data_IF_941467332287
#
_entry.id   IF_941467332287
#
_cell.length_a   1.000
_cell.length_b   1.000
_cell.length_c   1.000
_cell.angle_alpha   90.00
_cell.angle_beta   90.00
_cell.angle_gamma   90.00
#
_symmetry.space_group_name_H-M   'P 1'
#
loop_
_entity.id
_entity.type
_entity.pdbx_description
1 polymer ?
#
# COMPACT_ATOMS: atom_id res chain seq x y z
N UNK A 1 8.77 -13.81 13.38
CA UNK A 1 7.06 -13.86 13.28
C UNK A 1 7.01 -13.96 11.43
N UNK A 2 5.85 -15.01 11.37
CA UNK A 2 5.03 -15.59 10.23
C UNK A 2 5.13 -14.29 9.20
N UNK A 3 5.86 -14.47 8.51
CA UNK A 3 5.58 -13.36 6.89
C UNK A 3 4.17 -12.01 6.91
N UNK A 4 3.05 -13.24 6.69
CA UNK A 4 1.60 -12.51 7.03
C UNK A 4 1.67 -11.11 8.25
N UNK A 5 2.05 -11.72 8.96
CA UNK A 5 2.00 -11.03 10.28
C UNK A 5 2.87 -9.67 10.30
N UNK A 6 4.18 -10.02 9.85
CA UNK A 6 5.26 -8.77 9.53
C UNK A 6 4.74 -7.80 8.87
N UNK A 7 4.00 -8.93 7.31
CA UNK A 7 3.43 -7.56 5.91
C UNK A 7 2.18 -6.47 6.74
N UNK A 8 1.40 -7.21 7.53
CA UNK A 8 0.25 -6.34 8.63
C UNK A 8 0.75 -5.44 9.34
N UNK A 9 1.81 -5.38 10.26
CA UNK A 9 2.74 -4.45 10.77
C UNK A 9 3.36 -3.11 10.19
N UNK A 10 4.00 -4.15 9.43
CA UNK A 10 4.27 -2.91 7.83
C UNK A 10 3.42 -2.28 7.31
N UNK A 11 1.95 -2.84 6.88
CA UNK A 11 1.31 -2.06 6.43
C UNK A 11 0.71 -1.03 7.48
N UNK A 12 0.19 -1.28 8.88
CA UNK A 12 -0.20 -0.43 9.75
C UNK A 12 1.10 0.51 9.83
N UNK A 13 1.78 0.71 9.83
CA UNK A 13 3.37 1.93 10.33
C UNK A 13 2.79 2.44 8.70
N UNK A 14 2.65 1.91 7.82
CA UNK A 14 2.50 2.52 6.48
C UNK A 14 0.97 3.95 6.46
N UNK A 15 0.37 3.07 7.07
CA UNK A 15 -0.94 3.75 7.48
C UNK A 15 -0.99 5.17 8.19
N UNK A 16 0.36 4.82 9.64
CA UNK A 16 0.17 5.75 10.31
C UNK A 16 0.78 6.89 9.74
N UNK A 17 1.73 6.50 9.10
CA UNK A 17 2.60 7.49 8.52
C UNK A 17 1.90 7.98 7.24
N UNK A 18 1.12 7.53 6.70
CA UNK A 18 0.34 8.08 5.13
C UNK A 18 -0.70 9.08 6.29
N UNK A 19 -1.49 8.33 6.64
CA UNK A 19 -2.29 9.96 8.11
C UNK A 19 -1.82 11.06 7.99
N UNK A 20 -0.68 10.72 8.81
CA UNK A 20 -0.15 12.09 9.27
C UNK A 20 0.33 12.94 7.84
N UNK A 21 0.96 12.23 7.03
CA UNK A 21 1.47 13.08 5.59
C UNK A 21 0.10 13.92 5.05
N UNK A 22 -0.90 12.93 4.93
CA UNK A 22 -2.48 13.54 4.75
C UNK A 22 -3.03 14.37 5.54
N UNK A 23 -3.09 14.73 7.04
CA UNK A 23 -3.27 15.55 7.52
C UNK A 23 -2.41 16.71 7.25
N UNK A 24 -0.88 16.94 7.22
CA UNK A 24 -0.21 17.85 6.85
C UNK A 24 -0.31 18.34 5.74
N UNK A 25 -1.13 17.55 4.36
CA UNK A 25 -0.97 18.04 3.16
C UNK A 25 -2.30 18.82 3.31
N UNK A 26 -3.49 18.20 3.89
CA UNK A 26 -4.43 19.09 3.68
C UNK A 26 -4.19 20.30 4.66
N UNK A 27 -3.83 20.30 5.80
CA UNK A 27 -3.64 21.83 6.66
C UNK A 27 -2.68 22.45 6.01
N UNK A 28 -1.57 22.47 4.83
CA UNK A 28 -1.13 23.18 4.87
C UNK A 28 -1.55 23.51 2.85
N UNK A 29 -2.54 23.00 2.62
CA UNK A 29 -3.13 23.35 1.33
C UNK A 29 -3.78 24.81 1.07
N UNK A 30 -3.87 25.47 2.19
CA UNK A 30 -3.96 26.74 2.02
C UNK A 30 -2.93 27.54 1.46
N UNK A 31 -1.85 27.63 2.28
CA UNK A 31 -0.68 27.91 2.12
C UNK A 31 0.26 27.74 1.12
N UNK A 32 0.06 26.20 0.55
CA UNK A 32 0.85 25.77 -0.48
C UNK A 32 0.14 25.54 -1.86
N UNK A 33 -1.24 25.80 -1.91
CA UNK A 33 -2.17 25.47 -3.19
C UNK A 33 -1.72 25.31 -4.60
N UNK A 34 -0.71 26.48 -4.69
CA UNK A 34 0.28 26.47 -6.31
C UNK A 34 0.46 25.13 -6.50
N UNK A 35 1.17 24.25 -5.29
CA UNK A 35 2.13 22.90 -4.88
C UNK A 35 1.24 22.15 -5.15
N UNK A 36 0.28 22.15 -3.97
CA UNK A 36 -0.52 21.22 -4.06
C UNK A 36 -1.46 20.86 -5.02
N UNK A 37 -1.91 21.73 -5.52
CA UNK A 37 -3.05 21.57 -7.14
C UNK A 37 -1.83 21.35 -8.58
N UNK A 38 -0.48 21.13 -8.22
CA UNK A 38 0.19 20.44 -9.32
C UNK A 38 0.62 19.21 -9.42
N UNK A 39 -0.41 18.72 -10.97
CA UNK A 39 -0.47 17.62 -11.28
C UNK A 39 1.22 16.79 -11.21
N UNK A 40 2.15 17.46 -11.28
CA UNK A 40 3.21 16.96 -11.05
C UNK A 40 3.85 17.12 -9.96
N UNK A 41 3.49 17.85 -9.40
CA UNK A 41 3.99 17.37 -7.46
C UNK A 41 3.07 16.41 -7.01
N UNK A 42 1.96 16.12 -7.72
CA UNK A 42 0.82 15.25 -7.35
C UNK A 42 1.54 13.55 -7.38
N UNK A 43 1.88 13.50 -8.55
CA UNK A 43 1.97 12.59 -9.41
C UNK A 43 3.40 11.91 -8.57
N UNK A 44 4.04 12.98 -8.65
CA UNK A 44 5.55 12.49 -7.86
C UNK A 44 5.57 12.34 -6.45
N UNK A 45 4.65 12.40 -5.31
CA UNK A 45 4.15 11.76 -4.16
C UNK A 45 3.75 10.96 -4.19
N UNK A 46 2.50 10.54 -5.61
CA UNK A 46 1.89 9.17 -5.40
C UNK A 46 3.02 8.31 -5.93
N UNK A 47 4.10 8.35 -6.51
CA UNK A 47 4.77 7.08 -7.18
C UNK A 47 5.57 7.35 -5.94
N UNK A 48 6.33 8.23 -4.93
CA UNK A 48 6.77 8.15 -3.72
C UNK A 48 6.44 7.31 -2.55
N UNK A 49 5.13 7.12 -2.73
CA UNK A 49 4.28 6.26 -1.50
C UNK A 49 4.11 4.91 -2.43
N UNK A 50 3.79 4.62 -3.24
CA UNK A 50 4.21 3.13 -4.13
C UNK A 50 5.52 2.76 -4.12
N UNK A 51 6.80 3.20 -4.43
CA UNK A 51 7.61 2.47 -3.96
C UNK A 51 7.93 2.58 -2.41
N UNK A 52 7.67 3.49 -1.43
CA UNK A 52 7.85 3.08 -0.82
C UNK A 52 7.27 1.91 0.38
N UNK A 53 5.76 1.64 -0.30
CA UNK A 53 5.11 0.39 -0.14
C UNK A 53 5.85 -1.00 -0.38
N UNK A 54 6.42 -0.43 -1.95
CA UNK A 54 7.42 -2.05 -2.75
C UNK A 54 8.82 -2.15 -1.52
N UNK A 55 9.43 -1.05 -1.11
CA UNK A 55 10.80 -1.01 -0.28
C UNK A 55 10.09 -1.53 0.68
N UNK A 56 8.95 -1.48 1.57
CA UNK A 56 8.57 -2.49 2.82
C UNK A 56 8.65 -3.53 2.48
N UNK A 57 8.13 -4.16 1.11
CA UNK A 57 8.12 -5.29 0.94
C UNK A 57 9.61 -6.18 1.01
N UNK A 58 10.64 -5.64 1.02
CA UNK A 58 12.12 -6.12 1.22
C UNK A 58 12.29 -6.64 2.17
N UNK A 59 11.75 -5.70 3.43
CA UNK A 59 11.59 -6.27 4.70
C UNK A 59 11.60 -7.40 5.48
N UNK A 60 10.34 -8.16 4.50
CA UNK A 60 10.36 -9.67 4.68
C UNK A 60 10.88 -10.72 4.40
N UNK A 61 11.04 -11.80 5.20
CA UNK A 61 11.66 -13.13 5.05
C UNK A 61 11.89 -13.62 3.31
N UNK A 62 12.56 -14.17 3.22
CA UNK A 62 12.68 -14.93 1.87
C UNK A 62 12.30 -16.26 2.40
N UNK A 63 12.27 -16.82 3.25
CA UNK A 63 12.41 -18.47 3.58
C UNK A 63 11.02 -19.06 3.55
N UNK A 64 10.12 -18.92 2.79
CA UNK A 64 9.09 -19.22 1.73
C UNK A 64 9.17 -19.48 0.44
N UNK A 65 8.29 -20.31 0.23
CA UNK A 65 8.28 -20.45 -1.98
C UNK A 65 8.31 -19.35 -2.21
N UNK A 66 9.01 -18.99 -3.84
CA UNK A 66 8.81 -17.70 -4.46
C UNK A 66 7.45 -17.80 -4.70
N UNK A 67 6.37 -19.12 -5.09
CA UNK A 67 5.22 -19.00 -5.43
C UNK A 67 4.04 -18.12 -4.60
N UNK A 68 4.50 -18.30 -3.15
CA UNK A 68 3.63 -17.52 -2.20
C UNK A 68 3.87 -16.04 -1.64
N UNK A 69 4.84 -15.27 -2.67
CA UNK A 69 5.34 -13.92 -2.48
C UNK A 69 4.36 -13.12 -2.63
N UNK A 70 3.34 -12.95 -3.48
CA UNK A 70 1.94 -12.23 -3.78
C UNK A 70 1.05 -12.27 -2.49
N UNK A 71 1.04 -13.66 -2.12
CA UNK A 71 0.12 -14.42 -1.09
C UNK A 71 0.64 -13.55 0.53
N UNK A 72 2.04 -12.76 0.70
CA UNK A 72 2.54 -12.38 1.86
C UNK A 72 1.65 -11.47 2.60
N UNK A 73 0.80 -10.84 2.17
CA UNK A 73 -0.21 -10.15 2.69
C UNK A 73 -1.53 -10.28 2.80
N UNK A 74 -1.87 -11.86 2.47
CA UNK A 74 -3.27 -12.59 2.87
C UNK A 74 -3.92 -11.49 4.10
N UNK A 75 -3.30 -12.07 4.85
CA UNK A 75 -4.07 -11.32 6.75
C UNK A 75 -4.16 -9.60 5.94
N UNK A 76 -4.04 -8.85 5.31
CA UNK A 76 -4.04 -7.73 4.62
C UNK A 76 -5.00 -7.36 4.24
N UNK A 77 -5.18 -8.26 3.11
CA UNK A 77 -6.40 -8.22 2.19
C UNK A 77 -7.40 -9.06 2.88
N UNK A 78 -7.47 -9.93 3.98
CA UNK A 78 -8.72 -10.56 4.58
C UNK A 78 -9.62 -9.39 5.24
N UNK A 79 -8.47 -8.48 6.12
CA UNK A 79 -9.09 -7.41 6.79
C UNK A 79 -9.80 -6.32 6.61
N UNK A 80 -8.81 -5.60 5.14
CA UNK A 80 -9.54 -5.10 4.04
C UNK A 80 -10.75 -5.38 4.04
N UNK A 81 -11.14 -6.34 2.85
CA UNK A 81 -12.09 -6.89 2.72
C UNK A 81 -13.53 -7.50 3.74
N UNK A 82 -13.26 -7.94 4.74
CA UNK A 82 -13.98 -7.82 6.03
C UNK A 82 -14.71 -6.19 6.70
N UNK A 83 -13.61 -5.44 6.66
CA UNK A 83 -14.05 -4.12 6.92
C UNK A 83 -14.96 -3.66 5.12
N UNK A 84 -14.45 -4.26 4.45
CA UNK A 84 -15.32 -3.41 3.40
C UNK A 84 -16.38 -4.40 3.11
N UNK A 85 -16.91 -5.42 3.62
CA UNK A 85 -18.24 -5.84 3.47
C UNK A 85 -19.21 -5.48 4.49
N UNK A 86 -18.47 -4.93 6.00
CA UNK A 86 -18.96 -4.55 6.98
C UNK A 86 -20.03 -3.19 6.94
N UNK A 87 -19.10 -2.72 6.00
CA UNK A 87 -19.26 -1.36 5.88
C UNK A 87 -20.36 -1.06 4.48
N UNK A 88 -20.09 -1.42 3.57
CA UNK A 88 -21.13 -2.18 2.32
C UNK A 88 -22.56 -2.69 2.61
N UNK A 89 -22.26 -3.32 3.40
CA UNK A 89 -23.67 -3.88 4.27
C UNK A 89 -24.50 -2.82 4.89
N UNK A 90 -24.00 -2.23 5.60
CA UNK A 90 -24.39 -0.78 6.61
C UNK A 90 -24.91 0.44 5.66
N UNK A 91 -24.17 0.63 4.65
CA UNK A 91 -24.28 1.67 3.74
C UNK A 91 -25.24 1.65 2.28
N UNK A 92 -26.04 0.56 2.78
CA UNK A 92 -27.30 0.59 1.61
C UNK A 92 -27.11 -0.13 0.20
N UNK A 93 -25.72 -0.87 0.43
CA UNK A 93 -25.36 -1.67 -1.20
C UNK A 93 -25.25 -0.87 -2.18
N UNK A 94 -25.10 0.57 -2.85
CA UNK A 94 -24.98 1.17 -3.79
C UNK A 94 -23.63 0.77 -4.18
N UNK A 95 -23.64 0.47 -5.01
CA UNK A 95 -21.37 -0.02 -5.52
C UNK A 95 -21.22 1.25 -6.42
N UNK A 96 -21.80 1.74 -6.93
CA UNK A 96 -21.54 2.90 -8.04
C UNK A 96 -21.34 5.08 -7.12
N UNK A 97 -21.76 4.78 -6.27
CA UNK A 97 -21.72 6.24 -5.43
C UNK A 97 -21.63 6.16 -4.08
N UNK A 98 -20.73 7.04 -3.68
CA UNK A 98 -21.10 7.21 -2.39
C UNK A 98 -20.33 9.13 -2.40
N UNK A 99 -21.10 9.87 -2.23
CA UNK A 99 -20.54 10.92 -1.44
C UNK A 99 -21.67 12.00 -0.55
N UNK A 100 -21.64 12.29 0.95
CA UNK A 100 -21.53 13.16 1.44
C UNK A 100 -19.72 13.62 2.44
N UNK A 101 -19.09 13.91 1.91
CA UNK A 101 -18.23 13.81 3.25
C UNK A 101 -17.61 12.91 4.00
N UNK A 102 -17.75 11.85 3.63
CA UNK A 102 -17.43 10.45 4.54
C UNK A 102 -18.26 10.21 5.56
N UNK A 103 -19.47 9.61 4.82
CA UNK A 103 -20.39 8.12 5.55
C UNK A 103 -20.11 7.95 6.79
N UNK A 104 -20.22 7.84 8.24
CA UNK A 104 -19.20 7.73 9.16
C UNK A 104 -18.65 6.39 8.76
N UNK A 105 -19.53 5.37 8.97
CA UNK A 105 -19.23 3.73 8.64
C UNK A 105 -18.35 3.64 7.52
N UNK A 106 -17.47 4.59 6.86
CA UNK A 106 -16.27 4.29 5.74
C UNK A 106 -15.18 4.87 6.57
N UNK A 107 -15.03 5.59 7.50
CA UNK A 107 -13.83 6.12 8.59
C UNK A 107 -13.14 5.20 8.82
N UNK A 108 -13.09 3.84 9.35
CA UNK A 108 -12.96 2.73 9.82
C UNK A 108 -11.57 2.66 9.00
N UNK A 109 -12.61 1.72 7.63
CA UNK A 109 -12.09 1.45 6.11
C UNK A 109 -11.02 2.77 5.42
N UNK A 110 -11.43 3.83 5.21
CA UNK A 110 -10.66 4.77 4.72
C UNK A 110 -8.91 4.64 5.61
N UNK A 111 -9.11 4.68 7.39
CA UNK A 111 -8.23 5.04 7.74
C UNK A 111 -7.03 3.57 7.65
N UNK A 112 -7.73 2.73 7.55
CA UNK A 112 -7.32 0.83 6.96
C UNK A 112 -6.70 0.98 5.65
N UNK A 113 -7.45 1.96 4.66
CA UNK A 113 -6.91 2.26 3.42
C UNK A 113 -5.84 3.67 3.20
N UNK A 114 -5.82 4.26 4.27
CA UNK A 114 -5.58 5.76 4.27
C UNK A 114 -4.06 5.96 2.98
N UNK A 115 -3.15 5.00 2.74
CA UNK A 115 -2.20 5.17 1.90
C UNK A 115 -2.84 5.20 0.48
N UNK A 116 -3.95 4.51 0.22
CA UNK A 116 -4.52 4.50 -0.64
C UNK A 116 -5.69 5.54 -0.64
N UNK A 117 -6.31 6.22 0.43
CA UNK A 117 -6.45 7.15 0.27
C UNK A 117 -6.41 8.10 -0.34
N UNK A 118 -5.10 8.44 0.13
CA UNK A 118 -3.54 9.48 -0.09
C UNK A 118 -3.92 9.68 -1.90
N UNK A 119 -3.55 8.30 -2.57
CA UNK A 119 -3.41 7.96 -3.85
C UNK A 119 -4.46 8.38 -4.44
N UNK A 120 -5.53 8.27 -4.34
CA UNK A 120 -6.93 8.29 -4.39
C UNK A 120 -7.37 9.95 -4.82
N UNK A 121 -6.78 10.71 -3.84
CA UNK A 121 -7.45 12.03 -3.22
C UNK A 121 -5.77 12.75 -4.20
N UNK A 122 -4.66 12.35 -4.23
CA UNK A 122 -3.44 12.98 -4.69
C UNK A 122 -4.05 12.65 -6.35
N UNK A 123 -4.62 11.62 -7.25
CA UNK A 123 -4.66 11.43 -8.13
C UNK A 123 -6.44 11.80 -8.65
N UNK A 124 -7.12 12.65 -8.33
CA UNK A 124 -8.39 12.88 -8.39
C UNK A 124 -9.30 11.87 -8.59
N UNK A 125 -9.26 10.63 -8.30
CA UNK A 125 -9.81 9.47 -8.65
C UNK A 125 -10.87 9.37 -7.46
N UNK A 126 -12.47 9.46 -8.38
CA UNK A 126 -13.65 9.03 -7.28
C UNK A 126 -13.28 8.25 -6.34
N UNK A 127 -13.64 8.29 -4.81
CA UNK A 127 -13.58 6.97 -4.12
C UNK A 127 -14.92 6.19 -4.12
N UNK A 128 -15.27 5.03 -5.48
CA UNK A 128 -16.47 4.37 -5.35
C UNK A 128 -16.29 2.76 -4.60
N UNK A 129 -17.05 2.71 -4.28
CA UNK A 129 -17.10 1.26 -3.49
C UNK A 129 -16.57 -0.19 -4.25
N UNK A 130 -16.60 -0.04 -5.24
CA UNK A 130 -16.28 -1.46 -6.42
C UNK A 130 -14.75 -1.35 -6.25
N UNK A 131 -14.20 -0.07 -6.72
CA UNK A 131 -12.54 0.13 -6.73
C UNK A 131 -11.85 0.05 -6.03
N UNK A 132 -12.56 0.44 -4.53
CA UNK A 132 -12.30 0.29 -2.82
C UNK A 132 -11.94 -1.27 -2.73
N UNK A 133 -12.75 -1.72 -3.11
CA UNK A 133 -13.02 -3.51 -3.49
C UNK A 133 -11.32 -3.77 -3.71
N UNK A 134 -11.33 -3.51 -5.11
CA UNK A 134 -9.85 -3.98 -6.04
C UNK A 134 -8.83 -3.44 -5.06
N UNK A 135 -9.03 -2.63 -4.43
CA UNK A 135 -7.26 -1.40 -3.92
C UNK A 135 -7.29 -2.68 -2.73
N UNK A 136 -7.90 -3.20 -1.78
CA UNK A 136 -7.45 -4.37 -0.98
C UNK A 136 -6.71 -5.12 -1.65
N UNK A 137 -6.05 -5.82 -2.85
CA UNK A 137 -5.08 -6.58 -3.20
C UNK A 137 -3.83 -5.44 -3.40
N UNK A 138 -4.05 -4.12 -3.33
CA UNK A 138 -2.72 -3.77 -3.88
C UNK A 138 -1.23 -3.90 -2.63
N UNK A 139 -2.13 -3.36 -1.36
CA UNK A 139 -0.78 -3.58 -0.54
C UNK A 139 0.15 -4.88 -0.43
N UNK A 140 -1.24 -6.26 -0.82
CA UNK A 140 -0.39 -7.47 -0.98
C UNK A 140 0.66 -7.32 -2.52
N UNK A 141 -0.11 -7.07 -3.07
CA UNK A 141 0.39 -7.09 -4.60
C UNK A 141 2.00 -5.88 -4.40
N UNK A 142 1.83 -4.68 -4.12
CA UNK A 142 3.37 -4.37 -3.79
C UNK A 142 3.93 -5.00 -2.66
N UNK A 143 3.59 -5.03 -1.33
CA UNK A 143 5.07 -5.82 -0.94
C UNK A 143 5.22 -6.65 -1.55
N UNK A 144 4.68 -8.03 -2.11
CA UNK A 144 5.04 -9.29 -3.20
C UNK A 144 6.02 -8.73 -3.96
N UNK A 145 5.86 -7.61 -4.51
CA UNK A 145 6.81 -7.38 -5.71
C UNK A 145 8.23 -6.81 -5.07
N UNK A 146 8.47 -5.99 -3.69
CA UNK A 146 9.61 -5.54 -2.93
C UNK A 146 10.09 -6.88 -2.47
N UNK A 147 9.30 -8.22 -2.17
CA UNK A 147 9.94 -9.70 -1.93
C UNK A 147 10.54 -10.29 -3.00
N UNK A 148 9.99 -10.22 -3.99
CA UNK A 148 10.53 -10.91 -5.30
C UNK A 148 11.77 -10.20 -6.02
N UNK A 149 11.80 -8.56 -5.49
CA UNK A 149 13.16 -7.89 -5.59
C UNK A 149 13.98 -8.63 -5.05
N UNK A 150 13.60 -8.58 -3.35
CA UNK A 150 15.25 -9.12 -3.03
C UNK A 150 15.71 -10.20 -3.20
N UNK A 151 15.05 -11.15 -3.18
CA UNK A 151 15.12 -12.47 -3.90
C UNK A 151 16.43 -12.37 -5.03
N UNK A 152 15.67 -11.44 -6.15
CA UNK A 152 16.64 -11.59 -7.27
C UNK A 152 18.32 -11.01 -6.88
N UNK A 153 18.20 -9.86 -6.19
CA UNK A 153 18.92 -8.87 -6.11
C UNK A 153 20.08 -10.38 -4.59
N UNK A 154 18.92 -11.20 -4.16
CA UNK A 154 20.05 -11.88 -3.20
C UNK A 154 20.73 -12.80 -3.91
N UNK A 155 20.14 -13.76 -5.04
CA UNK A 155 20.51 -14.27 -6.34
C UNK A 155 21.87 -14.30 -6.78
N UNK A 156 21.95 -12.94 -7.43
CA UNK A 156 22.76 -12.12 -7.87
C UNK A 156 24.24 -11.78 -7.41
N UNK A 157 23.79 -11.88 -5.81
CA UNK A 157 25.00 -11.38 -4.76
C UNK A 157 25.42 -12.59 -4.81
N UNK A 158 24.71 -13.73 -4.19
CA UNK A 158 25.55 -15.13 -4.39
C UNK A 158 26.34 -15.66 -5.66
N UNK A 159 25.60 -15.21 -7.08
CA UNK A 159 26.38 -15.78 -7.99
C UNK A 159 27.90 -15.10 -7.96
N UNK A 160 27.53 -13.53 -7.75
CA UNK A 160 28.81 -12.83 -7.71
C UNK A 160 29.84 -13.23 -6.86
N UNK A 161 29.39 -14.00 -5.80
CA UNK A 161 30.33 -13.95 -4.98
C UNK A 161 31.03 -15.57 -4.65
N UNK A 162 30.26 -16.51 -5.68
CA UNK A 162 30.72 -17.21 -6.19
C UNK A 162 31.70 -17.31 -7.30
N UNK A 163 31.64 -16.39 -8.55
CA UNK A 163 32.49 -16.05 -9.06
C UNK A 163 34.02 -15.57 -8.95
N UNK A 164 33.87 -14.79 -7.90
CA UNK A 164 34.91 -14.00 -6.89
C UNK A 164 35.92 -15.21 -6.47
N UNK A 165 34.88 -15.95 -5.78
CA UNK A 165 35.79 -16.78 -4.64
C UNK A 165 36.49 -18.09 -5.73
N UNK A 166 36.52 -18.10 -6.96
CA UNK A 166 36.76 -19.04 -7.57
C UNK A 166 37.86 -18.20 -8.17
N UNK A 167 38.14 -17.16 -8.42
CA UNK A 167 39.39 -16.32 -9.17
C UNK A 167 40.59 -16.00 -7.91
N UNK A 168 40.29 -16.66 -6.90
CA UNK A 168 40.97 -16.69 -5.64
C UNK A 168 41.80 -18.02 -5.63
N UNK A 169 41.30 -18.82 -6.05
CA UNK A 169 42.28 -20.29 -6.11
C UNK A 169 42.96 -20.42 -7.02
#
# INVERSE_FOLDING_TARGET
MKNNIKALVLHLIIVIVSSILLIIFVATGPLFGKYTTNIVCRLFLTILLIIFYIYMGTFLDISKDKKYDFFVGSTIVVIGIGLWIYTFSITGKNLLEVPRELSEYWILFNIYHAPFTMIDFLLGIPLIPLLALFQNLLPSFLMGCGLRYKRLKMKEKSVRDSVDGEFIK
#
